data_IF_058732578952
#
_entry.id   IF_058732578952
#
_cell.length_a   1.000
_cell.length_b   1.000
_cell.length_c   1.000
_cell.angle_alpha   90.00
_cell.angle_beta   90.00
_cell.angle_gamma   90.00
#
_symmetry.space_group_name_H-M   'P 1'
#
loop_
_entity.id
_entity.type
_entity.pdbx_description
1 polymer ?
#
# COMPACT_ATOMS: atom_id res chain seq x y z
N UNK A 1 14.68 -3.19 3.36
CA UNK A 1 16.19 -2.67 3.47
C UNK A 1 16.11 -1.81 2.32
N UNK A 2 16.71 -0.82 3.38
CA UNK A 2 17.11 0.80 2.12
C UNK A 2 18.28 0.65 0.85
N UNK A 3 17.61 0.51 -0.48
CA UNK A 3 18.74 0.89 -1.47
C UNK A 3 18.77 1.63 -2.58
N UNK A 4 19.77 1.97 -3.65
CA UNK A 4 19.56 2.67 -4.72
C UNK A 4 18.46 2.30 -5.42
N UNK A 5 17.87 3.08 -6.06
CA UNK A 5 17.22 2.58 -7.47
C UNK A 5 17.77 1.46 -8.27
N UNK A 6 18.92 2.00 -8.73
CA UNK A 6 20.13 1.11 -9.58
C UNK A 6 20.11 -0.12 -9.19
N UNK A 7 20.35 -0.17 -7.90
CA UNK A 7 20.76 -1.46 -7.27
C UNK A 7 19.23 -2.19 -7.11
N UNK A 8 18.30 -1.76 -6.86
CA UNK A 8 16.85 -2.14 -6.33
C UNK A 8 16.01 -3.42 -7.83
N UNK A 9 16.95 -3.33 -8.84
CA UNK A 9 16.34 -4.03 -10.03
C UNK A 9 16.20 -5.27 -9.74
N UNK A 10 15.51 -5.63 -10.06
CA UNK A 10 15.08 -7.13 -10.22
C UNK A 10 14.27 -7.47 -8.41
N UNK A 11 14.34 -6.10 -7.51
CA UNK A 11 13.61 -6.28 -5.98
C UNK A 11 12.48 -6.17 -6.00
N UNK A 12 11.31 -6.31 -4.84
CA UNK A 12 10.40 -6.47 -5.12
C UNK A 12 10.20 -5.01 -3.77
N UNK A 13 9.26 -3.98 -4.61
CA UNK A 13 9.06 -2.92 -3.57
C UNK A 13 8.50 -2.90 -2.30
N UNK A 14 8.82 -2.18 -1.10
CA UNK A 14 8.52 -2.71 0.58
C UNK A 14 7.43 -1.61 1.31
N UNK A 15 7.38 -0.73 -0.04
CA UNK A 15 6.60 0.13 0.33
C UNK A 15 5.89 1.03 -1.05
N UNK A 16 4.64 1.33 -0.72
CA UNK A 16 4.16 1.73 -2.38
C UNK A 16 4.56 3.39 -2.43
N UNK A 17 4.67 3.60 -4.04
CA UNK A 17 5.59 4.98 -4.29
C UNK A 17 4.42 5.89 -5.36
N UNK A 18 4.52 6.74 -4.53
CA UNK A 18 3.88 8.01 -5.42
C UNK A 18 4.27 8.59 -6.07
N UNK A 19 4.31 8.59 -7.44
CA UNK A 19 4.56 9.70 -8.42
C UNK A 19 3.82 10.70 -9.41
N UNK A 20 4.41 11.60 -9.44
CA UNK A 20 3.35 13.16 -9.89
C UNK A 20 3.95 12.88 -11.53
N UNK A 21 3.04 13.09 -12.26
CA UNK A 21 3.30 12.94 -13.69
C UNK A 21 2.69 14.10 -13.91
N UNK A 22 2.77 14.08 -15.51
CA UNK A 22 1.75 15.40 -16.31
C UNK A 22 0.48 15.03 -16.11
N UNK A 23 0.07 14.23 -15.91
CA UNK A 23 -1.36 13.29 -16.33
C UNK A 23 -2.05 13.39 -14.91
N UNK A 24 -0.99 13.75 -14.00
CA UNK A 24 -1.85 13.43 -12.27
C UNK A 24 -0.83 12.50 -11.75
N UNK A 25 -1.63 11.87 -10.39
CA UNK A 25 -0.58 10.91 -9.52
C UNK A 25 -0.68 9.81 -9.93
N UNK A 26 -0.18 8.52 -9.93
CA UNK A 26 0.45 7.69 -10.50
C UNK A 26 0.79 6.65 -8.58
N UNK A 27 0.19 5.76 -8.85
CA UNK A 27 0.73 5.23 -7.43
C UNK A 27 1.23 3.44 -7.98
N UNK A 28 2.56 3.41 -7.51
CA UNK A 28 3.33 1.97 -7.61
C UNK A 28 2.90 1.20 -6.94
N UNK A 29 2.21 -0.10 -6.61
CA UNK A 29 2.36 -0.51 -5.35
C UNK A 29 3.32 -1.17 -4.97
N UNK A 30 3.60 -1.19 -3.40
CA UNK A 30 4.02 -2.67 -2.65
C UNK A 30 4.07 -3.45 -3.41
N UNK A 31 4.84 -4.55 -3.38
CA UNK A 31 4.87 -6.22 -3.83
C UNK A 31 5.46 -5.83 -5.42
N UNK A 32 5.31 -5.08 -6.23
CA UNK A 32 5.93 -4.50 -7.40
C UNK A 32 7.44 -4.85 -7.90
N UNK A 33 7.91 -5.63 -8.69
CA UNK A 33 8.91 -5.76 -9.02
C UNK A 33 9.60 -4.66 -10.06
N UNK A 34 10.72 -4.31 -9.36
CA UNK A 34 11.55 -3.07 -9.71
C UNK A 34 12.06 -3.15 -11.17
N UNK A 35 11.59 -3.15 -12.25
CA UNK A 35 11.94 -3.62 -13.53
C UNK A 35 13.06 -2.17 -14.06
N UNK A 36 13.96 -2.43 -15.18
CA UNK A 36 14.95 -0.97 -15.61
C UNK A 36 13.92 0.05 -15.86
N UNK A 37 12.59 -0.15 -16.61
CA UNK A 37 11.65 1.00 -17.23
C UNK A 37 11.26 1.73 -16.18
N UNK A 38 10.76 0.85 -14.86
CA UNK A 38 10.19 1.53 -13.68
C UNK A 38 11.28 2.24 -12.95
N UNK A 39 12.84 1.61 -12.77
CA UNK A 39 14.04 2.36 -12.23
C UNK A 39 13.83 3.64 -12.39
N UNK A 40 13.96 3.45 -13.94
CA UNK A 40 14.24 5.04 -14.93
C UNK A 40 12.81 5.90 -14.16
N UNK A 41 11.56 5.33 -14.37
CA UNK A 41 10.56 6.22 -14.10
C UNK A 41 10.46 6.80 -12.77
N UNK A 42 10.85 5.78 -11.62
CA UNK A 42 11.22 6.37 -9.95
C UNK A 42 11.90 7.41 -9.89
N UNK A 43 13.41 7.34 -10.61
CA UNK A 43 14.45 8.20 -10.72
C UNK A 43 13.93 9.69 -11.50
N UNK A 44 13.36 9.57 -12.53
CA UNK A 44 13.19 10.75 -13.29
C UNK A 44 11.93 11.35 -12.62
N UNK A 45 10.96 10.73 -11.56
CA UNK A 45 9.86 11.36 -10.20
C UNK A 45 10.82 12.16 -9.18
N UNK A 46 12.08 12.11 -8.71
CA UNK A 46 12.98 12.83 -7.98
C UNK A 46 13.41 11.29 -7.15
N UNK A 47 12.84 10.21 -7.30
CA UNK A 47 13.22 9.11 -6.26
C UNK A 47 14.56 8.41 -6.53
N UNK A 48 15.87 8.94 -5.76
CA UNK A 48 16.77 8.44 -6.04
C UNK A 48 17.32 6.98 -4.69
N UNK A 49 16.60 6.69 -3.86
CA UNK A 49 16.18 5.86 -3.16
C UNK A 49 14.67 4.60 -2.94
N UNK A 50 14.92 3.50 -2.62
CA UNK A 50 13.76 3.24 -2.55
C UNK A 50 13.74 1.72 -1.20
N UNK A 51 12.44 1.35 -0.89
CA UNK A 51 12.90 0.24 0.04
C UNK A 51 12.27 -0.91 -0.48
N UNK A 52 13.08 -1.89 -0.46
CA UNK A 52 12.47 -2.98 -1.03
C UNK A 52 12.97 -3.97 0.09
N UNK A 53 11.70 -4.87 0.16
CA UNK A 53 11.49 -6.69 0.31
C UNK A 53 13.10 -7.27 0.59
N UNK A 54 13.46 -7.60 2.13
CA UNK A 54 14.47 -8.27 2.44
C UNK A 54 13.83 -9.83 2.22
N UNK A 55 13.70 -10.62 0.83
CA UNK A 55 13.46 -11.87 0.85
C UNK A 55 14.24 -12.76 2.09
N UNK A 56 15.32 -12.48 2.75
CA UNK A 56 16.21 -13.51 3.29
C UNK A 56 15.90 -12.97 5.03
N UNK A 57 15.13 -12.03 5.38
CA UNK A 57 14.65 -11.93 6.60
C UNK A 57 13.29 -12.11 6.82
N UNK A 58 12.80 -13.20 7.36
CA UNK A 58 11.26 -13.55 7.64
C UNK A 58 10.09 -11.90 7.95
N UNK A 59 9.59 -11.89 7.57
CA UNK A 59 8.75 -10.70 7.66
C UNK A 59 7.88 -11.08 8.87
N UNK A 60 8.41 -11.06 9.74
CA UNK A 60 7.76 -11.34 11.43
C UNK A 60 7.02 -10.08 12.23
N UNK A 61 6.27 -10.44 12.93
CA UNK A 61 5.31 -9.44 13.08
C UNK A 61 5.05 -7.76 12.88
N UNK A 62 5.57 -7.57 11.85
CA UNK A 62 4.82 -6.11 10.65
C UNK A 62 3.56 -6.38 10.47
N UNK A 63 2.18 -5.53 11.28
CA UNK A 63 0.87 -5.31 11.06
C UNK A 63 1.07 -4.64 9.99
N UNK A 64 0.05 -4.45 8.57
CA UNK A 64 0.33 -3.26 7.74
C UNK A 64 -0.81 -2.33 8.03
N UNK A 65 -0.74 -1.25 7.86
CA UNK A 65 -1.63 0.01 8.65
C UNK A 65 -3.14 -0.69 7.84
N UNK A 66 -2.99 -0.50 6.67
CA UNK A 66 -4.78 -0.91 5.71
C UNK A 66 -4.71 -2.45 6.59
N UNK A 67 -4.30 -3.49 6.73
CA UNK A 67 -4.33 -5.26 7.43
C UNK A 67 -4.99 -4.26 8.41
N UNK A 68 -4.14 -3.57 9.56
CA UNK A 68 -4.37 -3.52 11.04
C UNK A 68 -5.99 -2.74 10.73
N UNK A 69 -6.12 -2.12 9.76
CA UNK A 69 -7.48 -0.85 9.87
C UNK A 69 -8.60 -2.19 9.41
N UNK A 70 -8.22 -3.22 8.54
CA UNK A 70 -9.33 -4.05 7.96
C UNK A 70 -9.40 -4.73 9.11
N UNK A 71 -8.35 -5.54 9.99
CA UNK A 71 -8.87 -6.43 10.91
C UNK A 71 -9.61 -5.60 12.12
N UNK A 72 -9.31 -4.82 12.58
CA UNK A 72 -10.22 -3.78 13.55
C UNK A 72 -11.77 -3.72 12.70
N UNK A 73 -11.77 -3.08 11.41
CA UNK A 73 -12.94 -3.04 11.19
C UNK A 73 -14.04 -4.26 11.10
N UNK A 74 -13.28 -5.00 10.67
CA UNK A 74 -14.05 -6.72 10.92
C UNK A 74 -14.34 -6.84 12.00
N UNK A 75 -13.23 -6.48 13.61
CA UNK A 75 -14.19 -6.49 14.68
C UNK A 75 -15.05 -5.26 15.29
N UNK A 76 -14.95 -4.64 14.81
CA UNK A 76 -15.80 -3.39 15.54
C UNK A 76 -17.57 -3.68 14.51
N UNK A 77 -17.12 -4.38 13.06
CA UNK A 77 -18.67 -4.07 12.35
C UNK A 77 -19.53 -5.26 12.73
N UNK A 78 -20.54 -4.89 12.87
CA UNK A 78 -21.79 -5.08 13.57
C UNK A 78 -22.76 -5.67 12.29
N UNK A 79 -23.86 -6.90 12.75
CA UNK A 79 -24.58 -6.92 11.81
C UNK A 79 -25.51 -5.73 11.16
N UNK A 80 -25.75 -5.94 9.78
CA UNK A 80 -26.24 -5.01 9.59
C UNK A 80 -25.30 -3.51 8.92
N UNK A 81 -24.05 -3.89 8.93
CA UNK A 81 -23.39 -3.17 8.11
C UNK A 81 -22.13 -3.82 7.29
N UNK A 82 -21.77 -3.19 6.52
CA UNK A 82 -20.56 -3.83 5.67
C UNK A 82 -19.53 -2.64 5.33
N UNK A 83 -18.25 -3.36 5.64
CA UNK A 83 -17.05 -2.56 5.15
C UNK A 83 -16.82 -2.33 3.93
N UNK A 84 -17.30 -1.13 3.54
CA UNK A 84 -17.30 -0.20 1.88
C UNK A 84 -15.93 -0.01 1.31
N UNK A 85 -14.56 0.47 1.59
CA UNK A 85 -13.62 0.56 2.00
C UNK A 85 -12.75 0.65 2.99
N UNK A 86 -11.58 0.49 2.74
CA UNK A 86 -10.21 0.36 3.13
C UNK A 86 -8.91 0.98 2.67
N UNK A 87 -8.69 2.54 3.28
CA UNK A 87 -7.57 3.21 2.45
C UNK A 87 -6.79 4.09 3.81
N UNK A 88 -5.31 4.59 3.28
CA UNK A 88 -4.68 5.34 3.91
C UNK A 88 -5.20 5.50 5.29
N UNK A 89 -5.34 4.32 6.16
CA UNK A 89 -5.05 4.40 7.72
C UNK A 89 -7.19 4.36 8.60
N UNK A 90 -7.56 4.11 7.45
CA UNK A 90 -8.92 4.31 7.39
C UNK A 90 -9.63 3.35 7.05
N UNK A 91 -10.88 2.80 7.69
CA UNK A 91 -12.43 2.26 6.96
C UNK A 91 -13.41 2.91 6.97
N UNK A 92 -14.23 2.47 5.73
CA UNK A 92 -15.72 3.41 5.92
C UNK A 92 -16.58 2.05 6.00
N UNK A 93 -17.20 2.03 7.35
CA UNK A 93 -18.34 1.49 7.42
C UNK A 93 -19.57 2.04 7.01
N UNK A 94 -20.14 1.04 6.65
CA UNK A 94 -22.20 1.57 5.61
C UNK A 94 -23.19 0.76 6.38
N UNK A 95 -24.37 1.16 6.49
CA UNK A 95 -25.85 0.49 6.47
C UNK A 95 -25.66 -0.34 5.45
N UNK A 96 -26.02 -1.70 5.68
CA UNK A 96 -26.29 -2.89 4.90
C UNK A 96 -27.69 -2.46 4.31
N UNK A 97 -28.84 -2.14 5.00
CA UNK A 97 -30.09 -1.59 4.96
C UNK A 97 -30.84 -0.04 5.13
N UNK A 98 -31.06 0.55 4.42
CA UNK A 98 -31.90 1.75 4.39
C UNK A 98 -32.78 1.72 5.18
N UNK A 99 -32.38 2.74 6.61
CA UNK A 99 -32.96 2.62 7.65
C UNK A 99 -32.04 3.42 8.94
N UNK A 100 -32.67 4.05 9.88
CA UNK A 100 -31.82 4.24 10.89
C UNK A 100 -31.03 3.32 11.63
N UNK A 101 -29.75 3.19 12.17
CA UNK A 101 -29.22 2.32 12.74
C UNK A 101 -29.39 2.39 14.12
N UNK A 102 -30.13 0.74 14.51
CA UNK A 102 -31.01 1.04 16.01
C UNK A 102 -29.76 0.26 16.96
#
# INVERSE_FOLDING_TARGET
MKLKVDEAIGRKLALDITILTQEGREVIRRGTVITRELAVKIKNAGHNVVYVIDETKPIENIVLEDKAVLDYAEIITGRGCYIADVREGSAYIKAEYNGLLK
#
